data_IF_490519394887
#
_entry.id   IF_490519394887
#
_cell.length_a   1.000
_cell.length_b   1.000
_cell.length_c   1.000
_cell.angle_alpha   90.00
_cell.angle_beta   90.00
_cell.angle_gamma   90.00
#
_symmetry.space_group_name_H-M   'P 1'
#
loop_
_entity.id
_entity.type
_entity.pdbx_description
1 polymer ?
#
# COMPACT_ATOMS: atom_id res chain seq x y z
N UNK A 1 21.62 -37.56 -6.43
CA UNK A 1 20.47 -37.27 -6.75
C UNK A 1 20.06 -36.49 -5.16
N UNK A 2 19.99 -36.65 -4.10
CA UNK A 2 19.87 -35.42 -3.18
C UNK A 2 20.27 -34.14 -2.94
N UNK A 3 21.49 -33.55 -4.00
CA UNK A 3 21.91 -32.61 -4.23
C UNK A 3 21.62 -31.53 -5.17
N UNK A 4 20.80 -32.05 -5.89
CA UNK A 4 20.21 -31.22 -7.18
C UNK A 4 18.79 -30.55 -6.54
N UNK A 5 18.32 -31.68 -5.26
CA UNK A 5 16.69 -31.37 -4.81
C UNK A 5 16.90 -29.84 -3.99
N UNK A 6 18.14 -30.36 -3.18
CA UNK A 6 18.34 -29.08 -2.48
C UNK A 6 18.41 -27.97 -2.93
N UNK A 7 19.64 -27.75 -4.17
CA UNK A 7 19.35 -26.47 -4.65
C UNK A 7 18.08 -25.85 -5.53
N UNK A 8 16.92 -26.37 -6.03
CA UNK A 8 16.01 -26.07 -6.41
C UNK A 8 15.01 -25.69 -5.26
N UNK A 9 15.15 -26.01 -4.14
CA UNK A 9 14.51 -25.39 -3.27
C UNK A 9 14.68 -24.22 -2.27
N UNK A 10 16.42 -23.78 -2.40
CA UNK A 10 16.94 -23.08 -2.15
C UNK A 10 16.59 -21.77 -2.75
N UNK A 11 16.28 -22.05 -4.45
CA UNK A 11 15.43 -21.18 -4.94
C UNK A 11 14.44 -20.60 -5.03
N UNK A 12 13.66 -21.61 -4.38
CA UNK A 12 12.09 -20.85 -4.97
C UNK A 12 10.86 -20.49 -3.89
N UNK A 13 11.94 -20.58 -2.82
CA UNK A 13 11.85 -20.55 -0.86
C UNK A 13 11.68 -18.60 -0.74
N UNK A 14 12.74 -18.21 -1.07
CA UNK A 14 12.97 -16.79 -0.98
C UNK A 14 11.70 -16.05 -1.99
N UNK A 15 11.51 -16.76 -3.13
CA UNK A 15 10.62 -16.05 -4.33
C UNK A 15 9.50 -16.20 -3.21
N UNK A 16 8.65 -17.30 -2.66
CA UNK A 16 7.34 -17.10 -2.45
C UNK A 16 7.38 -16.96 -1.10
N UNK A 17 8.31 -16.30 -0.21
CA UNK A 17 8.49 -15.63 0.65
C UNK A 17 8.19 -14.09 0.27
N UNK A 18 8.97 -13.77 -0.52
CA UNK A 18 8.80 -12.16 -1.18
C UNK A 18 7.22 -11.95 -1.86
N UNK A 19 6.61 -13.25 -2.66
CA UNK A 19 4.98 -13.41 -2.63
C UNK A 19 4.46 -12.95 -1.47
N UNK A 20 4.25 -13.74 -0.89
CA UNK A 20 3.81 -13.73 0.56
C UNK A 20 3.79 -12.62 1.00
N UNK A 21 4.92 -11.98 1.49
CA UNK A 21 4.99 -10.57 1.87
C UNK A 21 4.46 -9.57 1.14
N UNK A 22 4.53 -9.71 0.11
CA UNK A 22 3.95 -8.57 -1.14
C UNK A 22 2.26 -8.55 -1.21
N UNK A 23 1.61 -9.71 -1.36
CA UNK A 23 0.60 -9.65 -1.08
C UNK A 23 0.05 -9.79 0.24
N UNK A 24 0.43 -9.64 1.30
CA UNK A 24 -0.03 -9.59 2.56
C UNK A 24 0.25 -8.23 2.73
N UNK A 25 1.12 -7.19 2.19
CA UNK A 25 1.37 -5.99 2.72
C UNK A 25 0.21 -5.21 1.72
N UNK A 26 -0.20 -5.15 0.27
CA UNK A 26 -1.22 -5.14 -0.49
C UNK A 26 -2.42 -5.57 -0.32
N UNK A 27 -2.67 -6.49 0.80
CA UNK A 27 -3.96 -6.67 1.28
C UNK A 27 -4.25 -5.35 2.31
N UNK A 28 -3.26 -5.52 3.08
CA UNK A 28 -3.55 -4.38 4.47
C UNK A 28 -3.80 -3.17 4.27
N UNK A 29 -2.71 -2.62 2.58
CA UNK A 29 -2.41 -1.52 2.87
C UNK A 29 -3.77 -0.81 2.31
N UNK A 30 -4.35 -1.60 0.78
CA UNK A 30 -5.69 -1.63 0.21
C UNK A 30 -7.02 -1.78 0.88
N UNK A 31 -7.37 -2.89 1.66
CA UNK A 31 -7.76 -2.71 2.80
C UNK A 31 -8.03 -1.54 3.20
N UNK A 32 -7.37 -0.97 4.43
CA UNK A 32 -7.15 0.34 5.13
C UNK A 32 -7.73 1.27 4.14
N UNK A 33 -7.73 1.74 3.39
CA UNK A 33 -7.60 2.76 2.42
C UNK A 33 -9.26 2.33 2.01
N UNK A 34 -9.38 1.24 1.67
CA UNK A 34 -10.77 0.84 0.78
C UNK A 34 -11.79 0.96 1.88
N UNK A 35 -11.47 1.08 3.58
CA UNK A 35 -12.75 1.13 4.20
C UNK A 35 -12.49 2.53 4.32
N UNK A 36 -11.48 3.20 4.79
CA UNK A 36 -11.03 4.83 4.72
C UNK A 36 -12.43 5.55 3.82
N UNK A 37 -12.16 4.74 2.81
CA UNK A 37 -13.25 5.54 1.51
C UNK A 37 -14.78 5.28 1.67
N UNK A 38 -14.93 4.00 2.21
CA UNK A 38 -16.58 4.08 2.76
C UNK A 38 -16.17 4.42 4.22
N UNK A 39 -15.95 4.74 5.19
CA UNK A 39 -16.20 5.09 6.65
C UNK A 39 -17.20 6.21 7.12
N UNK A 40 -17.50 6.36 6.52
CA UNK A 40 -19.48 7.41 6.53
C UNK A 40 -19.09 9.06 6.50
N UNK A 41 -17.22 9.11 6.35
CA UNK A 41 -16.92 10.73 5.90
C UNK A 41 -17.63 11.24 4.85
N UNK A 42 -18.72 12.72 4.82
CA UNK A 42 -19.29 13.38 4.43
C UNK A 42 -18.38 13.64 2.12
N UNK A 43 -18.78 12.95 1.96
CA UNK A 43 -18.00 13.51 0.51
C UNK A 43 -18.77 14.49 -0.21
N UNK A 44 -17.59 15.54 -0.59
CA UNK A 44 -17.66 17.33 -0.98
C UNK A 44 -17.03 17.45 -2.16
N UNK A 45 -16.53 17.07 -2.69
CA UNK A 45 -15.04 17.14 -3.43
C UNK A 45 -15.00 16.19 -4.75
N UNK A 46 -15.12 16.50 -5.88
CA UNK A 46 -14.86 15.81 -6.87
C UNK A 46 -13.66 15.88 -7.32
N UNK A 47 -12.97 16.24 -7.05
CA UNK A 47 -11.70 15.98 -7.01
C UNK A 47 -10.35 15.58 -6.43
N UNK A 48 -9.62 14.46 -6.57
CA UNK A 48 -8.55 13.76 -5.33
C UNK A 48 -7.59 14.83 -5.35
N UNK A 49 -7.54 15.06 -3.69
CA UNK A 49 -6.32 16.12 -2.78
C UNK A 49 -4.83 15.55 -3.32
N UNK A 50 -4.30 16.17 -3.54
CA UNK A 50 -2.31 15.50 -3.79
C UNK A 50 -1.76 15.73 -2.21
N UNK A 51 -0.48 15.61 -1.78
CA UNK A 51 0.47 15.52 -1.05
C UNK A 51 -0.39 15.50 0.58
N UNK A 52 -1.27 14.66 0.73
CA UNK A 52 -1.96 13.90 1.76
C UNK A 52 -1.33 12.60 2.28
N UNK A 53 -0.40 12.67 3.24
CA UNK A 53 0.65 11.58 3.77
C UNK A 53 0.26 11.16 5.26
N UNK A 54 -0.33 9.66 5.23
CA UNK A 54 -0.35 8.74 5.88
C UNK A 54 0.25 7.44 6.15
N UNK A 55 1.03 7.30 7.56
CA UNK A 55 1.61 5.90 7.63
C UNK A 55 0.67 4.62 7.39
N UNK A 56 1.13 3.38 6.43
CA UNK A 56 -0.04 2.65 5.92
C UNK A 56 0.10 1.63 7.28
N UNK A 57 0.96 1.50 7.88
CA UNK A 57 1.00 0.40 9.07
C UNK A 57 1.62 1.38 10.17
N UNK A 58 0.66 0.90 11.47
CA UNK A 58 1.10 1.39 13.06
C UNK A 58 0.87 0.51 13.60
N UNK A 59 1.48 0.45 15.20
CA UNK A 59 1.11 -0.64 16.07
C UNK A 59 0.38 0.17 16.96
N UNK A 60 -0.14 -0.64 17.71
CA UNK A 60 -1.33 -0.41 18.61
C UNK A 60 -0.83 1.32 19.88
N UNK A 61 0.17 1.02 20.32
CA UNK A 61 0.47 1.80 21.10
C UNK A 61 1.79 3.27 20.53
N UNK A 62 1.58 2.63 18.90
CA UNK A 62 2.65 4.03 18.02
C UNK A 62 1.56 5.12 18.16
N UNK A 63 2.38 5.95 18.46
CA UNK A 63 2.21 7.84 17.89
C UNK A 63 2.91 8.22 16.76
N UNK A 64 1.87 8.86 15.98
CA UNK A 64 2.29 9.36 14.60
C UNK A 64 1.82 10.54 13.94
N UNK A 65 2.41 11.58 13.17
CA UNK A 65 1.96 12.58 12.58
C UNK A 65 1.28 11.99 11.00
N UNK A 66 0.08 12.26 10.56
CA UNK A 66 -0.31 12.74 8.90
C UNK A 66 -0.12 14.14 8.71
N UNK A 67 0.15 14.17 7.42
CA UNK A 67 0.49 15.69 6.88
C UNK A 67 -0.22 15.72 6.00
N UNK A 68 -0.67 17.00 5.68
CA UNK A 68 -1.06 17.57 4.03
C UNK A 68 -0.41 18.69 3.92
N UNK A 69 0.11 18.79 2.48
CA UNK A 69 1.17 19.81 1.57
C UNK A 69 -0.10 20.63 0.88
N UNK A 70 -0.35 21.99 1.16
CA UNK A 70 -1.17 23.11 0.13
C UNK A 70 -0.23 23.60 -0.05
N UNK A 71 -0.09 23.82 -1.44
CA UNK A 71 0.52 24.69 -2.62
C UNK A 71 -0.98 25.48 -2.94
N UNK A 72 0.04 26.97 -3.17
CA UNK A 72 -0.82 27.85 -4.17
C UNK A 72 0.20 28.22 -5.61
N UNK A 73 -0.86 27.72 -6.32
CA UNK A 73 0.09 27.65 -7.56
C UNK A 73 -0.87 28.94 -8.46
N UNK A 74 -1.10 29.73 -7.77
CA UNK A 74 -1.69 31.24 -8.76
C UNK A 74 -0.84 32.16 -8.34
N UNK A 75 -0.89 33.43 -9.09
CA UNK A 75 0.15 34.69 -8.32
C UNK A 75 -1.05 35.27 -7.31
N UNK A 76 -1.59 35.35 -6.77
CA UNK A 76 -2.75 35.74 -6.08
C UNK A 76 -2.61 34.94 -4.51
N UNK A 77 -3.26 35.48 -3.29
CA UNK A 77 -3.04 35.19 -1.69
C UNK A 77 -4.24 34.52 -2.02
N UNK A 78 -4.32 33.01 -1.39
CA UNK A 78 -5.44 32.53 -1.26
C UNK A 78 -5.49 32.31 -0.08
N UNK A 79 -6.83 32.11 0.59
CA UNK A 79 -7.60 31.93 2.10
C UNK A 79 -7.99 30.51 1.90
N UNK A 80 -7.62 29.44 1.71
CA UNK A 80 -8.51 28.30 1.78
C UNK A 80 -8.69 27.87 3.49
N UNK A 81 -10.04 27.14 3.33
CA UNK A 81 -10.52 26.66 4.84
C UNK A 81 -9.86 25.16 4.98
N UNK A 82 -9.81 24.59 5.20
CA UNK A 82 -9.04 22.93 5.52
C UNK A 82 -9.81 22.21 6.36
N UNK A 83 -10.44 21.30 6.30
CA UNK A 83 -11.23 20.51 7.54
C UNK A 83 -10.29 19.09 7.20
N UNK A 84 -9.78 18.73 8.42
CA UNK A 84 -9.31 17.16 8.36
C UNK A 84 -10.59 16.76 9.51
N UNK A 85 -10.36 15.66 9.45
CA UNK A 85 -11.78 14.44 9.87
C UNK A 85 -10.72 13.11 10.25
N UNK A 86 -10.77 12.72 11.43
CA UNK A 86 -9.71 12.03 11.65
C UNK A 86 -10.38 10.63 13.05
N UNK A 87 -10.49 9.34 12.82
CA UNK A 87 -11.71 8.59 13.43
C UNK A 87 -11.37 8.44 14.71
N UNK A 88 -12.10 8.22 15.49
CA UNK A 88 -12.33 7.51 17.02
C UNK A 88 -13.61 6.96 17.06
N UNK A 89 -13.27 5.88 18.28
CA UNK A 89 -14.68 4.76 18.54
C UNK A 89 -15.91 5.62 18.80
N UNK A 90 -16.14 6.49 19.10
CA UNK A 90 -17.44 7.35 18.64
C UNK A 90 -17.60 8.62 18.48
N UNK A 91 -16.74 9.68 17.78
CA UNK A 91 -17.10 10.41 16.79
C UNK A 91 -15.78 11.11 16.01
N UNK A 92 -15.87 10.93 15.26
CA UNK A 92 -14.79 11.96 14.35
C UNK A 92 -13.84 12.92 14.99
N UNK A 93 -12.83 13.07 15.48
CA UNK A 93 -12.54 14.66 15.58
C UNK A 93 -12.27 15.48 14.70
N UNK A 94 -12.90 16.48 14.59
CA UNK A 94 -12.48 17.51 13.51
C UNK A 94 -11.90 18.81 13.77
N UNK A 95 -10.81 19.16 12.69
CA UNK A 95 -10.15 20.37 12.87
C UNK A 95 -10.40 21.26 11.37
N UNK A 96 -10.39 22.26 11.88
CA UNK A 96 -10.96 22.85 10.98
C UNK A 96 -9.89 24.12 11.33
N UNK A 97 -9.43 24.60 9.97
CA UNK A 97 -7.88 25.55 10.08
C UNK A 97 -8.27 26.36 8.53
N UNK A 98 -7.64 27.99 9.05
CA UNK A 98 -7.44 28.71 7.46
C UNK A 98 -6.29 28.79 7.11
N UNK A 99 -5.74 28.82 6.49
CA UNK A 99 -4.06 28.80 6.09
C UNK A 99 -4.64 30.05 4.82
N UNK A 100 -3.57 30.96 5.31
CA UNK A 100 -3.07 32.21 4.29
C UNK A 100 -1.98 31.88 3.50
N UNK A 101 -2.18 31.74 2.47
CA UNK A 101 -0.99 31.17 1.21
C UNK A 101 -0.34 32.48 0.16
N UNK A 102 0.87 33.02 0.55
CA UNK A 102 1.15 33.83 -0.69
C UNK A 102 1.90 32.99 -1.84
N UNK A 103 1.02 33.62 -3.07
CA UNK A 103 1.24 33.62 -4.19
C UNK A 103 2.72 32.35 -4.87
N UNK A 104 2.80 31.02 -5.03
CA UNK A 104 3.93 30.33 -4.97
C UNK A 104 4.44 29.25 -3.64
N UNK A 105 3.66 30.14 -2.26
CA UNK A 105 4.03 29.46 -1.40
C UNK A 105 3.17 28.20 -1.21
N UNK A 106 3.56 27.10 -0.43
CA UNK A 106 3.62 26.06 0.17
C UNK A 106 3.36 25.84 1.86
N UNK A 107 2.67 25.68 2.24
CA UNK A 107 2.28 25.20 3.28
C UNK A 107 2.27 23.78 3.82
N UNK A 108 2.93 23.34 5.04
CA UNK A 108 2.44 21.82 5.56
C UNK A 108 1.64 21.84 6.60
N UNK A 109 0.93 21.22 7.05
CA UNK A 109 -0.08 20.81 7.95
C UNK A 109 0.47 19.51 8.85
N UNK A 110 0.25 19.03 9.90
CA UNK A 110 0.67 18.21 10.69
C UNK A 110 -0.46 17.88 11.67
N UNK A 111 -1.17 16.97 11.64
CA UNK A 111 -2.09 16.15 13.11
C UNK A 111 -1.18 14.90 13.29
N UNK A 112 -1.77 14.92 14.68
CA UNK A 112 -1.23 13.56 15.99
C UNK A 112 -2.22 12.57 15.61
N UNK A 113 -1.89 11.20 15.34
CA UNK A 113 -2.79 9.83 15.45
C UNK A 113 -1.89 9.19 16.83
N UNK A 114 -2.92 8.68 17.31
CA UNK A 114 -2.81 7.96 18.15
C UNK A 114 -3.69 6.72 18.94
N UNK A 115 -3.38 5.88 19.61
CA UNK A 115 -4.40 4.65 20.07
C UNK A 115 -5.90 5.06 20.29
N UNK A 116 -5.77 6.64 20.75
CA UNK A 116 -7.10 6.91 21.05
C UNK A 116 -7.83 7.28 19.65
N UNK A 117 -7.27 7.21 18.37
CA UNK A 117 -7.98 7.17 17.05
C UNK A 117 -8.03 5.83 16.66
N UNK A 118 -8.30 4.81 17.19
CA UNK A 118 -8.18 3.57 16.82
C UNK A 118 -9.92 3.25 16.57
N UNK A 119 -10.61 3.05 15.59
CA UNK A 119 -12.09 2.69 15.45
C UNK A 119 -11.57 0.93 14.80
N UNK A 120 -12.67 0.49 14.56
CA UNK A 120 -13.28 -0.88 14.42
C UNK A 120 -11.93 -1.78 14.64
N UNK A 121 -11.35 -1.49 15.97
CA UNK A 121 -10.64 -1.91 16.43
C UNK A 121 -9.29 -2.30 15.81
N UNK A 122 -8.66 -2.40 14.29
CA UNK A 122 -7.71 -2.27 14.07
C UNK A 122 -7.46 -1.06 12.97
N UNK A 123 -8.11 -0.02 13.06
CA UNK A 123 -7.85 0.97 11.84
C UNK A 123 -7.84 2.45 12.27
N UNK A 124 -7.03 2.79 11.47
CA UNK A 124 -7.37 4.83 12.07
C UNK A 124 -7.74 5.47 10.46
N UNK A 125 -8.73 5.87 10.21
CA UNK A 125 -9.04 6.45 9.38
C UNK A 125 -9.06 8.01 9.69
N UNK A 126 -8.41 8.88 8.28
CA UNK A 126 -8.58 10.12 8.37
C UNK A 126 -8.92 10.92 6.75
N UNK A 127 -9.50 11.70 6.77
CA UNK A 127 -9.58 12.47 5.45
C UNK A 127 -9.37 14.33 5.69
N UNK A 128 -8.48 14.30 4.62
CA UNK A 128 -8.60 15.69 4.73
C UNK A 128 -9.28 16.38 3.40
N UNK A 129 -10.25 17.51 3.85
CA UNK A 129 -11.01 18.74 2.40
C UNK A 129 -10.35 19.61 2.64
N UNK A 130 -9.93 19.96 1.34
CA UNK A 130 -9.49 21.38 1.26
C UNK A 130 -11.04 22.39 0.57
N UNK A 131 -11.16 23.14 0.84
CA UNK A 131 -12.54 24.09 0.34
C UNK A 131 -12.45 25.13 -0.97
N UNK A 132 -13.20 24.81 -1.65
CA UNK A 132 -12.55 25.52 -2.94
C UNK A 132 -12.27 26.90 -2.88
N UNK A 133 -11.67 27.68 -3.66
CA UNK A 133 -11.20 28.84 -3.66
C UNK A 133 -11.15 29.32 -5.11
N UNK A 134 -11.99 30.12 -5.78
CA UNK A 134 -12.18 30.40 -6.95
C UNK A 134 -10.57 30.54 -7.41
N UNK A 135 -10.34 29.99 -8.70
CA UNK A 135 -10.97 29.36 -9.58
C UNK A 135 -10.39 27.81 -9.04
N UNK A 136 -10.07 27.32 -7.97
CA UNK A 136 -10.04 25.86 -7.24
C UNK A 136 -11.27 25.38 -7.10
N UNK A 137 -11.59 24.06 -7.31
CA UNK A 137 -12.57 23.21 -6.84
C UNK A 137 -12.34 22.66 -5.45
N UNK A 138 -13.46 22.44 -4.54
CA UNK A 138 -13.18 21.21 -3.93
C UNK A 138 -12.03 20.06 -3.56
N UNK A 139 -11.28 19.97 -2.91
CA UNK A 139 -10.86 18.61 -2.78
C UNK A 139 -10.16 18.21 -1.85
N UNK A 140 -10.48 16.68 -2.06
CA UNK A 140 -10.49 15.44 -1.06
C UNK A 140 -9.70 14.82 -1.08
N UNK A 141 -9.26 14.09 -0.14
CA UNK A 141 -8.06 12.83 0.18
C UNK A 141 -8.47 11.61 1.20
N UNK A 142 -8.70 10.41 1.35
CA UNK A 142 -8.67 10.07 2.60
C UNK A 142 -7.52 8.64 2.65
N UNK A 143 -7.50 8.63 3.88
CA UNK A 143 -5.94 7.57 4.43
C UNK A 143 -6.94 6.67 4.99
N UNK A 144 -6.32 5.24 5.15
CA UNK A 144 -6.47 4.12 6.43
C UNK A 144 -5.21 4.18 6.54
N UNK A 145 -4.86 3.63 7.95
CA UNK A 145 -3.88 3.10 8.27
C UNK A 145 -4.01 2.08 9.16
N UNK A 146 -3.65 1.13 8.68
CA UNK A 146 -3.60 -0.15 9.53
C UNK A 146 -2.84 -0.57 10.35
N UNK A 147 -3.58 -0.97 11.56
CA UNK A 147 -2.84 -1.48 13.28
C UNK A 147 -2.69 -2.99 13.31
N UNK A 148 -1.24 -3.24 13.42
CA UNK A 148 -0.66 -4.40 13.64
C UNK A 148 -0.31 -4.61 14.73
N UNK A 149 -0.65 -5.78 15.68
CA UNK A 149 -0.53 -6.48 16.13
C UNK A 149 0.70 -7.12 16.77
N UNK A 150 2.00 -6.20 16.35
CA UNK A 150 3.56 -6.97 16.01
C UNK A 150 4.07 -5.97 17.37
N UNK A 151 4.93 -6.69 18.27
CA UNK A 151 5.96 -5.80 19.13
C UNK A 151 7.29 -5.25 17.93
N UNK A 152 7.08 -3.74 18.12
CA UNK A 152 7.88 -2.75 17.27
C UNK A 152 7.54 -1.69 16.86
N UNK A 153 7.94 -0.62 15.81
CA UNK A 153 7.49 0.37 14.68
C UNK A 153 6.35 -0.05 13.53
N UNK A 154 5.37 -0.06 13.03
CA UNK A 154 4.78 0.03 12.41
C UNK A 154 5.61 0.59 10.82
N UNK A 155 6.48 1.82 11.25
CA UNK A 155 7.38 1.83 9.97
C UNK A 155 8.66 0.34 9.77
N UNK A 156 9.14 0.28 10.58
CA UNK A 156 10.04 -0.67 10.61
C UNK A 156 9.60 -2.12 10.11
N UNK A 157 8.29 -2.14 10.65
CA UNK A 157 7.85 -3.41 10.12
C UNK A 157 7.11 -3.19 8.83
N UNK A 158 6.79 -2.34 8.14
CA UNK A 158 6.33 -1.62 6.75
C UNK A 158 7.63 -2.39 5.87
N UNK A 159 8.73 -1.46 6.47
CA UNK A 159 10.09 -1.52 5.88
C UNK A 159 10.79 -2.94 5.97
N UNK A 160 10.91 -3.45 6.10
CA UNK A 160 10.65 -5.30 6.70
C UNK A 160 9.89 -5.51 5.46
N UNK A 161 8.76 -5.83 5.73
CA UNK A 161 7.82 -6.55 4.31
C UNK A 161 7.85 -5.99 2.96
N UNK A 162 9.06 -4.50 2.94
CA UNK A 162 9.40 -4.23 1.39
C UNK A 162 10.12 -5.15 1.21
N UNK A 163 11.19 -4.66 2.25
CA UNK A 163 12.67 -5.82 1.96
C UNK A 163 12.34 -7.11 1.91
N UNK A 164 11.67 -8.21 2.22
CA UNK A 164 10.96 -9.16 2.08
C UNK A 164 10.70 -9.67 0.91
N UNK A 165 9.83 -8.16 0.05
CA UNK A 165 8.62 -8.55 -0.60
C UNK A 165 9.79 -8.32 -2.30
N UNK A 166 10.54 -6.88 -1.99
CA UNK A 166 11.53 -6.66 -3.52
C UNK A 166 12.71 -7.93 -3.33
N UNK A 167 13.71 -7.57 -1.93
CA UNK A 167 14.70 -9.01 -1.85
C UNK A 167 14.22 -10.27 -2.33
N UNK A 168 13.32 -10.72 -1.73
CA UNK A 168 12.24 -12.06 -2.00
C UNK A 168 12.23 -12.47 -3.41
N UNK A 169 11.72 -11.44 -4.55
CA UNK A 169 10.81 -11.51 -5.63
C UNK A 169 12.71 -11.22 -6.25
N UNK A 170 13.36 -10.28 -5.62
CA UNK A 170 14.44 -10.12 -6.66
C UNK A 170 15.48 -11.32 -6.36
N UNK A 171 15.74 -11.38 -5.40
CA UNK A 171 17.13 -12.76 -5.59
C UNK A 171 16.65 -13.94 -5.53
N UNK A 172 14.90 -14.48 -5.75
CA UNK A 172 14.29 -15.41 -6.37
C UNK A 172 14.37 -15.52 -7.77
N UNK A 173 14.14 -14.56 -8.13
CA UNK A 173 14.36 -14.66 -9.85
C UNK A 173 16.33 -14.58 -10.58
N UNK A 174 16.93 -14.11 -9.75
CA UNK A 174 18.42 -13.81 -9.84
C UNK A 174 18.70 -15.51 -9.70
N UNK A 175 18.35 -15.80 -8.96
CA UNK A 175 18.86 -17.27 -8.66
C UNK A 175 18.32 -18.07 -9.91
N UNK A 176 16.95 -17.85 -10.45
CA UNK A 176 16.21 -18.75 -11.44
C UNK A 176 17.22 -18.23 -12.70
N UNK A 177 17.49 -17.31 -13.01
CA UNK A 177 17.33 -16.96 -14.33
C UNK A 177 19.55 -17.74 -14.23
N UNK A 178 19.96 -18.07 -13.38
CA UNK A 178 21.36 -18.28 -13.39
C UNK A 178 20.94 -20.04 -13.16
N UNK A 179 20.52 -20.50 -12.31
CA UNK A 179 19.89 -21.84 -12.81
C UNK A 179 19.31 -22.25 -14.31
N UNK A 180 18.38 -21.14 -14.87
CA UNK A 180 18.19 -21.42 -15.95
C UNK A 180 18.55 -22.32 -16.94
N UNK A 181 20.08 -21.87 -17.33
CA UNK A 181 20.86 -22.18 -18.55
C UNK A 181 21.13 -23.89 -17.85
N UNK A 182 20.82 -24.29 -17.05
CA UNK A 182 20.83 -25.96 -16.78
C UNK A 182 19.91 -26.85 -16.75
N UNK A 183 18.45 -26.25 -16.76
CA UNK A 183 17.30 -26.72 -16.25
C UNK A 183 16.26 -26.26 -17.07
N UNK A 184 15.27 -26.62 -18.40
CA UNK A 184 14.70 -26.37 -19.06
C UNK A 184 13.66 -26.34 -18.66
N UNK A 185 13.34 -26.65 -17.53
CA UNK A 185 11.63 -26.50 -16.48
C UNK A 185 12.11 -24.75 -16.13
N UNK A 186 12.93 -24.52 -15.63
CA UNK A 186 12.98 -22.92 -15.22
C UNK A 186 13.06 -22.17 -16.76
N UNK A 187 13.45 -22.32 -17.48
CA UNK A 187 13.53 -21.55 -18.72
C UNK A 187 11.66 -21.57 -18.89
N UNK A 188 11.20 -22.38 -19.22
CA UNK A 188 9.66 -22.46 -19.15
C UNK A 188 8.84 -21.77 -18.18
N UNK A 189 9.10 -21.92 -16.88
CA UNK A 189 8.81 -21.02 -16.00
C UNK A 189 9.14 -19.34 -15.23
N UNK A 190 10.17 -19.09 -16.09
CA UNK A 190 10.67 -17.96 -15.94
C UNK A 190 9.97 -16.94 -15.80
N UNK A 191 9.16 -17.05 -17.38
CA UNK A 191 8.21 -15.54 -18.08
C UNK A 191 7.20 -15.73 -17.18
N UNK A 192 6.23 -16.25 -16.77
CA UNK A 192 5.16 -16.39 -15.92
C UNK A 192 5.56 -15.67 -14.70
N UNK A 193 6.72 -16.38 -13.94
CA UNK A 193 6.74 -16.05 -12.49
C UNK A 193 7.46 -14.46 -12.29
N UNK A 194 8.45 -13.71 -13.57
CA UNK A 194 8.87 -12.99 -13.80
C UNK A 194 7.23 -11.60 -13.62
N UNK A 195 6.62 -11.88 -14.60
CA UNK A 195 5.41 -11.48 -14.49
C UNK A 195 4.43 -11.26 -13.06
N UNK A 196 4.67 -12.04 -12.40
CA UNK A 196 3.89 -12.05 -11.10
C UNK A 196 4.52 -11.46 -10.20
N UNK A 197 5.97 -11.24 -10.40
CA UNK A 197 6.80 -10.32 -9.67
C UNK A 197 6.13 -8.78 -9.89
N UNK A 198 6.26 -8.89 -11.10
CA UNK A 198 5.99 -7.11 -11.88
C UNK A 198 4.46 -6.89 -11.04
N UNK A 199 3.77 -7.74 -11.13
CA UNK A 199 2.49 -7.62 -10.81
C UNK A 199 2.35 -7.30 -9.23
N UNK A 200 2.76 -8.17 -8.26
CA UNK A 200 3.12 -7.66 -6.86
C UNK A 200 3.68 -6.36 -6.45
N UNK A 201 4.83 -6.21 -7.54
CA UNK A 201 5.69 -5.24 -7.13
C UNK A 201 5.25 -4.07 -7.37
N UNK A 202 3.82 -3.95 -8.58
CA UNK A 202 3.14 -2.73 -9.04
C UNK A 202 2.06 -2.38 -8.16
N UNK A 203 1.56 -3.71 -7.73
CA UNK A 203 0.55 -3.78 -6.27
C UNK A 203 0.81 -3.16 -5.24
N UNK A 204 2.12 -3.54 -4.95
CA UNK A 204 2.96 -3.05 -3.53
C UNK A 204 2.98 -1.22 -3.64
N UNK A 205 3.53 -0.81 -4.87
CA UNK A 205 3.85 0.55 -5.18
C UNK A 205 2.53 1.29 -4.97
N UNK A 206 1.68 1.49 -6.51
CA UNK A 206 0.05 1.71 -6.15
C UNK A 206 -0.90 1.59 -4.59
N UNK A 207 -0.24 0.46 -4.20
CA UNK A 207 -0.93 0.90 -2.45
C UNK A 207 -0.18 1.42 -1.57
N UNK A 208 1.03 1.71 -1.57
CA UNK A 208 1.68 2.73 -1.07
C UNK A 208 1.17 4.40 -1.44
N UNK A 209 1.39 4.20 -2.76
CA UNK A 209 0.81 5.77 -2.93
C UNK A 209 -0.45 6.21 -2.15
N UNK A 210 -2.04 5.04 -1.76
CA UNK A 210 -2.92 5.35 -1.37
C UNK A 210 -4.10 4.97 -2.64
N UNK A 211 -4.08 4.37 -3.70
CA UNK A 211 -4.10 3.75 -5.19
C UNK A 211 -5.16 2.30 -4.51
N UNK A 212 -6.60 2.41 -3.56
CA UNK A 212 -7.10 1.30 -3.22
C UNK A 212 -7.10 0.51 -4.47
N UNK A 213 -8.10 1.06 -5.08
CA UNK A 213 -9.02 0.50 -6.81
C UNK A 213 -8.06 0.08 -7.60
N UNK A 214 -6.98 0.34 -8.33
CA UNK A 214 -6.22 0.09 -9.00
C UNK A 214 -5.18 -1.36 -8.05
N UNK A 215 -4.75 -0.93 -6.92
CA UNK A 215 -4.06 -2.25 -5.78
C UNK A 215 -5.38 -3.22 -5.50
N UNK A 216 -6.59 -3.62 -5.67
CA UNK A 216 -7.26 -4.06 -5.34
C UNK A 216 -7.62 -5.22 -6.88
N UNK A 217 -7.44 -4.38 -7.98
CA UNK A 217 -7.71 -5.11 -8.91
C UNK A 217 -6.03 -5.45 -9.35
N UNK A 218 -4.79 -5.54 -9.14
CA UNK A 218 -3.82 -6.12 -9.23
C UNK A 218 -3.67 -7.51 -8.08
N UNK A 219 -4.21 -6.99 -7.09
CA UNK A 219 -4.22 -8.24 -6.15
C UNK A 219 -5.61 -9.93 -7.17
N UNK A 220 -6.50 -9.16 -7.52
CA UNK A 220 -7.03 -10.03 -8.13
C UNK A 220 -6.05 -10.99 -9.27
N UNK A 221 -5.56 -10.11 -9.82
CA UNK A 221 -4.63 -10.79 -10.75
C UNK A 221 -3.80 -11.21 -10.50
N UNK A 222 -2.79 -11.08 -9.65
CA UNK A 222 -1.96 -11.65 -8.75
C UNK A 222 -2.32 -13.26 -8.04
N UNK A 223 -3.72 -13.40 -7.40
CA UNK A 223 -4.43 -14.56 -7.29
C UNK A 223 -4.39 -15.42 -8.21
N UNK A 224 -5.23 -14.68 -9.24
CA UNK A 224 -5.46 -15.96 -10.59
C UNK A 224 -4.14 -16.83 -10.91
N UNK A 225 -3.30 -15.56 -11.04
CA UNK A 225 -1.74 -16.16 -11.44
C UNK A 225 -1.22 -17.23 -10.81
N UNK A 226 -1.07 -16.50 -9.38
CA UNK A 226 -0.91 -17.90 -8.14
C UNK A 226 -2.01 -19.56 -8.47
N UNK A 227 -3.24 -19.23 -8.81
CA UNK A 227 -4.00 -20.35 -8.87
C UNK A 227 -3.94 -20.92 -10.57
N UNK A 228 -3.30 -20.41 -11.23
CA UNK A 228 -3.19 -20.89 -12.55
C UNK A 228 -1.49 -21.62 -12.77
N UNK A 229 -0.72 -20.83 -11.88
CA UNK A 229 0.81 -21.31 -12.02
C UNK A 229 0.65 -22.69 -10.78
N UNK A 230 -0.43 -22.51 -10.06
CA UNK A 230 -0.57 -23.89 -8.76
C UNK A 230 -1.09 -25.32 -9.98
N UNK A 231 -1.99 -25.10 -10.39
CA UNK A 231 -2.84 -25.96 -11.17
C UNK A 231 -1.99 -26.51 -12.07
N UNK A 232 -1.25 -25.47 -13.06
CA UNK A 232 -0.04 -26.05 -14.13
C UNK A 232 1.07 -27.29 -13.42
N UNK A 233 1.32 -26.71 -12.63
CA UNK A 233 2.11 -28.12 -11.47
C UNK A 233 2.10 -29.18 -10.99
N UNK A 234 0.11 -29.07 -10.24
CA UNK A 234 -0.32 -29.77 -10.20
C UNK A 234 -0.58 -31.32 -11.27
N UNK A 235 -1.28 -30.64 -12.29
CA UNK A 235 -1.20 -31.57 -13.49
C UNK A 235 -0.22 -32.06 -13.79
N UNK A 236 0.89 -31.59 -14.05
CA UNK A 236 1.90 -32.02 -14.39
C UNK A 236 2.49 -33.42 -13.73
N UNK A 237 2.31 -33.26 -11.85
CA UNK A 237 2.90 -34.38 -11.61
C UNK A 237 1.89 -35.29 -11.34
N UNK A 238 0.03 -35.59 -12.13
CA UNK A 238 -0.06 -36.62 -12.30
C UNK A 238 -0.21 -37.01 -13.65
N UNK A 239 0.83 -36.68 -14.31
CA UNK A 239 1.28 -36.73 -15.98
C UNK A 239 2.56 -37.49 -15.80
N UNK A 240 3.06 -37.54 -14.85
CA UNK A 240 4.69 -38.84 -14.29
C UNK A 240 4.30 -39.73 -13.88
N UNK A 241 2.95 -39.58 -13.13
CA UNK A 241 2.30 -41.39 -12.73
C UNK A 241 1.90 -41.76 -13.90
#
# INVERSE_FOLDING_TARGET
MKSKQISSFLIYVPYWIGVLAGLYLTVLAAWADMEAAFYGFSRVAESGLRGFSCPVLMTRGEVRSISLKVSNPLDVTLRPVIRAEISTPLLADEFLEQLELAPGETKRLEWTVGPENIDLERFIFAKALVYSVYPLSNQEATCGIFIVDLPGSGRAIFALLILLTFGGLGWGLYAMRQASASNAWIEKHNRPMTFLAVVIGLGVAVSAMGGWAPSILLLAVAVLMIVILLGSFAMRERRRE
#
